data_IF_775501609188
#
_entry.id   IF_775501609188
#
_cell.length_a   1.000
_cell.length_b   1.000
_cell.length_c   1.000
_cell.angle_alpha   90.00
_cell.angle_beta   90.00
_cell.angle_gamma   90.00
#
_symmetry.space_group_name_H-M   'P 1'
#
loop_
_entity.id
_entity.type
_entity.pdbx_description
1 polymer ?
#
# COMPACT_ATOMS: atom_id res chain seq x y z
N UNK A 1 16.47 -6.94 -9.35
CA UNK A 1 15.97 -7.96 -7.98
C UNK A 1 15.93 -9.03 -8.29
N UNK A 2 15.32 -9.75 -9.22
CA UNK A 2 14.88 -10.96 -9.56
C UNK A 2 16.10 -11.59 -9.54
N UNK A 3 16.99 -11.79 -10.03
CA UNK A 3 18.65 -11.84 -10.23
C UNK A 3 19.00 -12.46 -8.61
N UNK A 4 19.24 -11.24 -7.74
CA UNK A 4 19.33 -11.06 -6.73
C UNK A 4 18.24 -12.28 -5.38
N UNK A 5 17.16 -12.20 -5.69
CA UNK A 5 16.21 -13.37 -5.28
C UNK A 5 16.94 -14.69 -5.67
N UNK A 6 17.09 -14.88 -6.78
CA UNK A 6 17.68 -16.19 -7.53
C UNK A 6 18.73 -17.04 -6.74
N UNK A 7 20.38 -15.65 -6.70
CA UNK A 7 21.18 -15.94 -6.13
C UNK A 7 20.80 -15.94 -4.45
N UNK A 8 19.81 -15.79 -3.89
CA UNK A 8 19.79 -15.54 -2.50
C UNK A 8 18.82 -16.72 -2.17
N UNK A 9 18.59 -17.80 -3.03
CA UNK A 9 17.56 -18.69 -3.00
C UNK A 9 18.32 -19.92 -2.03
N UNK A 10 17.11 -19.96 -0.75
CA UNK A 10 17.67 -20.88 0.11
C UNK A 10 18.94 -19.95 1.26
N UNK A 11 19.19 -18.82 1.32
CA UNK A 11 19.94 -17.87 1.64
C UNK A 11 19.49 -16.94 2.09
N UNK A 12 19.98 -15.92 3.18
CA UNK A 12 19.43 -14.72 3.66
C UNK A 12 20.64 -13.80 3.03
N UNK A 13 19.91 -12.88 2.91
CA UNK A 13 20.44 -11.88 1.68
C UNK A 13 20.17 -10.51 2.82
N UNK A 14 21.20 -9.60 3.36
CA UNK A 14 21.94 -8.64 3.78
C UNK A 14 21.93 -7.52 2.66
N UNK A 15 21.58 -6.36 2.93
CA UNK A 15 21.93 -4.95 1.85
C UNK A 15 22.39 -3.82 2.79
N UNK A 16 23.21 -3.18 2.33
CA UNK A 16 23.65 -1.91 2.90
C UNK A 16 23.44 -1.29 1.68
N UNK A 17 23.02 0.02 1.85
CA UNK A 17 23.16 0.61 1.08
C UNK A 17 23.36 2.59 1.36
N UNK A 18 23.81 3.29 1.06
CA UNK A 18 24.05 4.73 1.31
C UNK A 18 23.34 5.61 1.24
N UNK A 19 22.33 5.14 0.31
CA UNK A 19 20.88 6.27 -0.49
C UNK A 19 19.77 5.34 -0.70
N UNK A 20 18.82 5.87 -0.22
CA UNK A 20 17.68 4.77 -0.50
C UNK A 20 17.01 4.72 -1.74
N UNK A 21 17.54 5.97 -2.69
CA UNK A 21 17.01 5.63 -4.71
C UNK A 21 17.79 4.43 -5.03
N UNK A 22 19.46 3.96 -4.56
CA UNK A 22 19.90 3.03 -5.01
C UNK A 22 19.01 1.94 -5.09
N UNK A 23 17.83 1.26 -4.37
CA UNK A 23 16.72 0.72 -5.03
C UNK A 23 16.08 1.05 -6.15
N UNK A 24 15.95 2.26 -6.64
CA UNK A 24 15.42 2.40 -7.95
C UNK A 24 16.09 2.08 -9.28
N UNK A 25 17.31 1.49 -9.17
CA UNK A 25 17.98 0.28 -9.82
C UNK A 25 17.61 -0.63 -9.96
N UNK A 26 16.27 -0.90 -8.79
CA UNK A 26 16.08 -2.45 -9.00
C UNK A 26 14.53 -2.14 -9.21
N UNK A 27 14.02 -1.35 -9.63
CA UNK A 27 12.76 -0.75 -10.35
C UNK A 27 12.58 -2.09 -11.44
N UNK A 28 11.06 -3.09 -11.14
CA UNK A 28 10.80 -3.59 -12.56
C UNK A 28 9.27 -2.93 -12.71
N UNK A 29 8.47 -2.68 -13.61
CA UNK A 29 7.44 -2.32 -14.05
C UNK A 29 6.73 -2.18 -12.62
N UNK A 30 6.05 -1.41 -12.63
CA UNK A 30 4.88 -0.66 -11.11
C UNK A 30 5.56 -0.89 -9.86
N UNK A 31 6.73 -0.12 -9.87
CA UNK A 31 7.24 -0.39 -8.38
C UNK A 31 7.48 -1.81 -7.33
N UNK A 32 8.06 -2.84 -7.50
CA UNK A 32 8.04 -4.25 -7.57
C UNK A 32 8.61 -4.19 -6.21
N UNK A 33 10.21 -3.65 -6.03
CA UNK A 33 10.63 -3.67 -5.47
C UNK A 33 10.09 -3.09 -3.92
N UNK A 34 8.96 -2.29 -3.65
CA UNK A 34 8.55 -1.95 -2.72
C UNK A 34 7.09 -3.13 -1.84
N UNK A 35 7.19 -4.12 -3.17
CA UNK A 35 6.26 -5.56 -3.07
C UNK A 35 7.22 -6.46 -1.89
N UNK A 36 8.37 -6.32 -2.98
CA UNK A 36 9.44 -7.40 -2.38
C UNK A 36 9.98 -6.89 -0.89
N UNK A 37 10.13 -5.68 -0.85
CA UNK A 37 10.13 -4.99 1.02
C UNK A 37 9.15 -5.56 1.59
N UNK A 38 7.72 -5.74 1.27
CA UNK A 38 6.73 -6.44 2.11
C UNK A 38 6.77 -7.08 2.12
N UNK A 39 6.76 -8.38 1.59
CA UNK A 39 7.42 -9.58 0.94
C UNK A 39 8.74 -10.51 2.04
N UNK A 40 9.42 -9.60 1.90
CA UNK A 40 10.37 -9.90 2.88
C UNK A 40 10.38 -9.46 4.96
N UNK A 41 9.16 -9.18 4.79
CA UNK A 41 9.02 -8.42 6.25
C UNK A 41 8.28 -10.33 6.96
N UNK A 42 7.48 -10.91 6.13
CA UNK A 42 6.81 -11.61 6.65
C UNK A 42 7.37 -13.17 6.12
N UNK A 43 7.48 -13.91 7.23
CA UNK A 43 8.08 -15.13 6.97
C UNK A 43 7.09 -15.98 6.26
N UNK A 44 8.55 -16.84 4.99
CA UNK A 44 8.26 -17.96 4.24
C UNK A 44 7.22 -17.10 3.03
N UNK A 45 7.30 -16.20 2.89
CA UNK A 45 6.44 -14.98 1.49
C UNK A 45 7.45 -15.59 0.66
N UNK A 46 6.72 -15.93 -0.40
CA UNK A 46 7.42 -16.14 -2.34
C UNK A 46 6.69 -15.09 -2.77
N UNK A 47 8.06 -15.34 -3.73
CA UNK A 47 7.94 -13.86 -4.87
C UNK A 47 8.12 -15.09 -5.83
N UNK A 48 7.43 -14.98 -7.09
CA UNK A 48 7.20 -15.23 -8.21
C UNK A 48 7.00 -14.69 -9.56
N UNK A 49 7.61 -15.28 -10.74
CA UNK A 49 7.18 -13.98 -12.05
C UNK A 49 7.02 -15.01 -13.27
N UNK A 50 6.10 -15.23 -13.84
CA UNK A 50 5.66 -15.88 -14.79
C UNK A 50 5.50 -14.76 -16.30
N UNK A 51 6.66 -15.08 -17.06
CA UNK A 51 7.22 -13.96 -18.07
C UNK A 51 6.75 -15.38 -19.30
N UNK A 52 6.05 -14.69 -20.41
CA UNK A 52 6.22 -15.65 -21.95
C UNK A 52 6.88 -14.98 -22.86
N UNK A 53 7.76 -15.56 -23.34
CA UNK A 53 9.23 -15.65 -23.72
C UNK A 53 9.91 -16.89 -23.76
N UNK A 54 10.91 -17.10 -24.84
CA UNK A 54 12.14 -17.88 -25.20
C UNK A 54 12.64 -17.81 -24.36
N UNK A 55 13.46 -17.11 -23.37
CA UNK A 55 14.27 -16.64 -22.40
C UNK A 55 13.20 -16.40 -20.78
N UNK A 56 12.05 -16.94 -20.74
CA UNK A 56 11.53 -16.51 -19.56
C UNK A 56 11.86 -17.73 -18.37
N UNK A 57 12.33 -17.11 -17.19
CA UNK A 57 12.32 -17.97 -16.20
C UNK A 57 10.80 -18.00 -15.01
N UNK A 58 10.47 -19.32 -14.81
CA UNK A 58 9.37 -19.18 -14.37
C UNK A 58 9.73 -19.81 -13.02
N UNK A 59 10.03 -19.27 -11.88
CA UNK A 59 10.42 -19.55 -10.15
C UNK A 59 9.93 -19.01 -9.69
N UNK A 60 9.74 -19.60 -8.49
CA UNK A 60 9.16 -19.03 -6.85
C UNK A 60 10.02 -18.92 -6.26
N UNK A 61 10.69 -17.87 -5.62
CA UNK A 61 12.00 -17.74 -4.37
C UNK A 61 11.27 -17.64 -3.20
N UNK A 62 11.32 -17.72 -2.06
CA UNK A 62 11.33 -17.15 -0.95
C UNK A 62 11.81 -16.78 -0.55
N UNK A 63 11.21 -14.86 0.06
CA UNK A 63 12.07 -13.78 0.31
C UNK A 63 12.22 -13.78 1.68
N UNK A 64 14.48 -13.84 1.60
CA UNK A 64 14.77 -14.19 3.10
C UNK A 64 15.68 -12.32 2.58
N UNK A 65 15.54 -11.19 3.07
CA UNK A 65 16.06 -10.17 2.61
C UNK A 65 15.63 -9.32 3.64
N UNK A 66 17.08 -8.64 4.22
CA UNK A 66 17.09 -7.36 5.37
C UNK A 66 17.82 -6.42 4.53
N UNK A 67 17.76 -5.21 4.67
CA UNK A 67 18.41 -3.76 4.64
C UNK A 67 18.39 -2.65 5.27
N UNK A 68 19.90 -2.33 5.22
CA UNK A 68 19.38 -0.58 5.74
C UNK A 68 19.67 0.27 4.39
N UNK A 69 18.92 1.80 4.72
CA UNK A 69 19.83 2.54 3.98
C UNK A 69 19.68 4.14 4.69
N UNK A 70 20.53 5.01 4.04
CA UNK A 70 20.02 6.29 4.98
C UNK A 70 19.39 7.24 3.52
N UNK A 71 19.20 8.71 3.91
CA UNK A 71 19.18 9.16 3.39
C UNK A 71 19.04 10.66 3.91
N UNK A 72 18.63 11.99 3.40
CA UNK A 72 17.96 13.18 3.90
C UNK A 72 15.96 13.00 4.19
N UNK A 73 15.84 13.74 4.89
CA UNK A 73 14.23 13.47 5.44
C UNK A 73 13.90 13.67 4.67
N UNK A 74 13.67 14.80 3.37
CA UNK A 74 12.83 15.18 2.71
C UNK A 74 12.94 14.37 1.14
N UNK A 75 13.88 13.46 1.10
CA UNK A 75 14.08 12.78 0.08
C UNK A 75 13.55 11.52 0.65
N UNK A 76 13.56 10.96 1.47
CA UNK A 76 12.66 10.02 1.95
C UNK A 76 11.15 9.80 2.24
N UNK A 77 10.75 11.14 2.52
CA UNK A 77 9.45 11.35 2.29
C UNK A 77 9.00 11.33 0.61
N UNK A 78 9.66 11.63 -0.17
CA UNK A 78 8.92 12.05 -1.38
C UNK A 78 9.64 10.25 -2.17
N UNK A 79 10.40 9.63 -1.78
CA UNK A 79 10.84 8.40 -2.08
C UNK A 79 9.41 7.41 -2.23
N UNK A 80 8.95 7.26 -0.73
CA UNK A 80 7.69 6.51 -0.27
C UNK A 80 6.41 7.48 -0.45
N UNK A 81 6.39 8.69 -0.87
CA UNK A 81 5.27 9.50 -1.26
C UNK A 81 4.23 8.80 -2.28
N UNK A 82 4.60 7.82 -2.75
CA UNK A 82 3.83 7.09 -3.54
C UNK A 82 3.32 5.59 -3.12
N UNK A 83 3.70 5.05 -1.92
CA UNK A 83 3.33 4.22 -1.65
C UNK A 83 2.78 4.41 -0.21
N UNK A 84 2.35 5.20 0.47
CA UNK A 84 2.16 5.41 2.05
C UNK A 84 0.67 4.69 2.35
N UNK A 85 0.14 4.33 1.41
CA UNK A 85 -0.74 3.42 2.06
C UNK A 85 -0.25 2.25 1.65
N UNK A 86 0.28 1.72 0.91
CA UNK A 86 0.77 0.43 0.26
C UNK A 86 1.48 -0.48 1.26
N UNK A 87 1.68 -0.28 2.32
CA UNK A 87 2.21 -1.09 3.61
C UNK A 87 3.87 -0.71 4.18
N UNK A 88 4.85 -0.61 3.12
CA UNK A 88 6.21 -0.50 2.73
C UNK A 88 6.21 -0.08 4.32
N UNK A 89 6.16 1.42 4.53
CA UNK A 89 6.55 2.56 5.81
C UNK A 89 5.95 1.54 6.56
N UNK A 90 5.33 0.80 6.98
CA UNK A 90 4.59 0.40 8.55
C UNK A 90 5.55 -0.94 8.64
N UNK A 91 6.37 -1.23 7.60
CA UNK A 91 7.05 -2.43 7.68
C UNK A 91 8.47 -2.60 7.66
N UNK A 92 8.70 -1.37 8.12
CA UNK A 92 10.62 -0.11 7.72
C UNK A 92 10.48 0.01 8.90
N UNK A 93 11.67 -0.14 9.75
CA UNK A 93 12.10 0.19 11.15
C UNK A 93 12.68 1.56 10.42
N UNK A 94 12.40 3.09 11.33
CA UNK A 94 13.35 4.47 10.80
C UNK A 94 13.89 4.87 11.89
N UNK A 95 14.44 5.77 11.82
CA UNK A 95 15.46 6.15 13.06
C UNK A 95 15.71 7.86 12.11
N UNK A 96 16.37 8.27 13.02
CA UNK A 96 16.70 9.61 12.13
C UNK A 96 17.87 10.28 13.31
N UNK A 97 18.63 11.15 13.02
CA UNK A 97 19.86 11.97 13.82
C UNK A 97 18.44 13.24 14.67
N UNK A 98 18.76 13.57 16.08
CA UNK A 98 18.05 14.47 16.11
C UNK A 98 18.50 15.64 15.58
N UNK A 99 17.81 16.94 15.80
CA UNK A 99 17.93 18.10 14.83
C UNK A 99 18.63 18.45 16.14
N UNK A 100 19.77 19.08 15.32
CA UNK A 100 20.70 20.16 16.05
C UNK A 100 20.25 21.60 16.16
N UNK A 101 20.58 22.17 17.07
CA UNK A 101 20.33 24.16 16.68
C UNK A 101 21.62 24.34 15.67
N UNK A 102 21.36 25.58 14.55
CA UNK A 102 22.10 26.23 14.42
C UNK A 102 23.48 26.69 15.30
N UNK A 103 24.47 26.70 14.69
CA UNK A 103 25.80 26.59 15.01
C UNK A 103 26.26 25.28 16.05
N UNK A 104 25.49 24.44 16.33
CA UNK A 104 25.56 23.53 17.23
C UNK A 104 26.87 22.82 16.38
N UNK A 105 28.13 22.07 17.59
CA UNK A 105 29.01 21.40 16.82
C UNK A 105 28.90 19.93 16.17
N UNK A 106 29.60 19.60 15.67
CA UNK A 106 29.52 18.26 14.56
C UNK A 106 30.06 17.65 15.32
N UNK A 107 29.15 16.46 15.42
CA UNK A 107 29.40 15.00 16.07
C UNK A 107 30.23 14.67 15.24
N UNK A 108 31.92 14.31 16.21
CA UNK A 108 32.90 13.89 15.89
C UNK A 108 32.67 12.10 15.86
N UNK A 109 32.56 11.57 14.71
CA UNK A 109 32.49 9.95 14.79
C UNK A 109 33.76 9.36 14.74
N UNK A 110 33.83 8.56 15.96
CA UNK A 110 35.58 7.95 15.97
C UNK A 110 35.64 6.15 15.15
N UNK A 111 36.60 6.45 15.14
CA UNK A 111 36.56 4.25 14.44
C UNK A 111 36.26 3.93 15.88
N UNK A 112 35.63 2.82 15.78
CA UNK A 112 35.36 1.51 16.89
C UNK A 112 37.08 0.87 16.88
N UNK A 113 37.41 1.05 17.47
CA UNK A 113 38.61 -0.03 18.27
C UNK A 113 38.70 -1.27 17.92
N UNK A 114 39.73 -1.44 18.16
CA UNK A 114 39.77 -3.51 18.33
C UNK A 114 38.98 -3.69 19.93
N UNK A 115 39.35 -3.33 20.68
CA UNK A 115 38.84 -3.61 22.54
C UNK A 115 36.97 -3.55 21.96
N UNK A 116 36.42 -2.28 21.10
CA UNK A 116 34.88 -2.73 21.14
C UNK A 116 34.64 -4.27 20.18
N UNK A 117 35.58 -4.00 19.45
CA UNK A 117 35.00 -5.89 18.30
C UNK A 117 35.47 -6.22 18.72
N UNK A 118 36.12 -6.44 19.85
CA UNK A 118 36.32 -7.84 21.16
C UNK A 118 35.21 -8.26 22.10
N UNK A 119 34.58 -6.77 22.59
CA UNK A 119 33.44 -6.50 22.90
C UNK A 119 32.05 -7.32 22.42
N UNK A 120 32.34 -6.78 21.56
CA UNK A 120 30.83 -7.42 20.43
C UNK A 120 30.87 -9.12 19.57
N UNK A 121 32.42 -9.54 19.68
CA UNK A 121 32.51 -10.81 19.27
C UNK A 121 31.46 -11.76 20.09
N UNK A 122 31.57 -12.23 21.20
CA UNK A 122 30.44 -13.25 21.75
C UNK A 122 29.11 -13.02 21.54
N UNK A 123 28.78 -11.47 21.34
CA UNK A 123 27.02 -11.54 21.03
C UNK A 123 27.07 -11.88 18.86
N UNK A 124 27.93 -11.76 18.57
CA UNK A 124 28.04 -11.96 17.30
C UNK A 124 28.34 -13.48 16.71
N UNK A 125 29.07 -13.81 17.61
CA UNK A 125 29.45 -15.78 17.53
C UNK A 125 28.15 -16.34 18.15
N UNK A 126 27.22 -16.11 19.00
CA UNK A 126 25.74 -16.72 19.38
C UNK A 126 25.30 -16.26 18.43
N UNK A 127 25.02 -15.30 18.06
CA UNK A 127 23.76 -15.29 16.61
C UNK A 127 24.26 -16.14 15.78
N UNK A 128 25.42 -16.35 15.22
CA UNK A 128 26.26 -17.00 14.16
C UNK A 128 26.17 -18.75 14.53
N UNK A 129 26.30 -19.13 15.71
CA UNK A 129 25.87 -20.70 15.81
C UNK A 129 24.19 -20.64 16.21
N UNK A 130 23.18 -19.68 16.04
CA UNK A 130 21.63 -19.86 16.68
C UNK A 130 21.42 -20.40 15.25
N UNK A 131 20.40 -21.43 15.46
CA UNK A 131 19.70 -21.58 14.53
C UNK A 131 18.31 -22.30 15.01
N UNK A 132 17.29 -22.89 14.07
CA UNK A 132 15.91 -23.29 14.08
C UNK A 132 14.85 -21.56 14.81
N UNK A 133 14.30 -22.10 15.49
CA UNK A 133 12.97 -21.68 16.25
C UNK A 133 13.37 -20.79 17.53
N UNK A 134 13.53 -19.69 17.93
CA UNK A 134 13.60 -19.07 18.92
C UNK A 134 12.30 -18.93 19.76
N UNK A 135 12.14 -19.47 20.86
CA UNK A 135 11.29 -19.25 21.76
C UNK A 135 11.77 -18.53 22.92
N UNK A 136 11.41 -17.51 23.24
CA UNK A 136 11.22 -16.26 24.19
C UNK A 136 10.37 -15.96 24.58
N UNK A 137 9.78 -16.39 25.99
CA UNK A 137 8.59 -16.06 26.89
C UNK A 137 8.54 -14.59 27.08
N UNK A 138 9.87 -13.80 27.58
CA UNK A 138 10.02 -12.57 27.84
C UNK A 138 9.67 -11.89 26.29
N UNK A 139 10.35 -12.03 25.24
CA UNK A 139 9.71 -10.88 24.02
C UNK A 139 8.35 -10.95 23.81
N UNK A 140 7.91 -11.77 23.79
CA UNK A 140 6.35 -12.60 23.92
C UNK A 140 5.48 -11.52 24.95
N UNK A 141 6.15 -11.65 25.85
CA UNK A 141 5.60 -10.49 27.13
C UNK A 141 5.52 -9.18 27.16
N UNK A 142 6.50 -8.72 26.83
CA UNK A 142 6.82 -7.16 26.39
C UNK A 142 6.04 -6.86 25.00
N UNK A 143 6.17 -7.79 23.76
CA UNK A 143 5.60 -7.65 22.78
C UNK A 143 4.03 -7.11 23.47
N UNK A 144 3.15 -8.60 24.15
CA UNK A 144 1.92 -7.98 24.38
C UNK A 144 1.84 -6.67 25.20
N UNK A 145 2.57 -6.54 26.29
CA UNK A 145 2.29 -4.68 27.24
C UNK A 145 2.55 -4.32 26.25
N UNK A 146 3.51 -3.90 25.19
CA UNK A 146 3.02 -2.85 24.00
C UNK A 146 2.13 -2.96 23.11
N UNK A 147 1.43 -4.08 22.84
CA UNK A 147 0.35 -3.80 21.84
C UNK A 147 -0.88 -3.24 23.06
N UNK A 148 -1.04 -3.46 23.80
CA UNK A 148 -1.95 -3.28 24.73
C UNK A 148 -1.53 -1.42 25.00
N UNK A 149 -0.41 -1.41 25.35
CA UNK A 149 -0.03 0.45 25.91
C UNK A 149 -0.24 1.15 24.29
N UNK A 150 -0.17 0.48 23.44
CA UNK A 150 -0.31 1.13 22.11
C UNK A 150 -1.78 1.37 21.42
N UNK A 151 -2.20 0.19 21.83
CA UNK A 151 -3.80 -0.06 21.40
C UNK A 151 -4.91 1.66 22.49
N UNK A 152 -3.74 1.71 23.98
CA UNK A 152 -4.62 2.60 24.76
C UNK A 152 -4.25 3.97 23.99
N UNK A 153 -3.24 3.99 23.80
CA UNK A 153 -2.62 5.27 23.18
C UNK A 153 -3.54 5.79 22.13
N UNK A 154 -3.89 4.86 20.74
CA UNK A 154 -4.37 4.67 20.13
C UNK A 154 -6.09 5.23 20.40
N UNK A 155 -6.53 4.99 21.24
CA UNK A 155 -7.64 4.75 21.62
C UNK A 155 -7.64 6.64 22.41
N UNK A 156 -6.97 6.83 22.99
CA UNK A 156 -7.15 8.11 24.12
C UNK A 156 -6.67 9.25 22.46
N UNK A 157 -5.74 8.96 21.34
CA UNK A 157 -5.71 9.73 20.62
C UNK A 157 -6.25 9.95 19.45
N UNK A 158 -7.62 8.95 19.17
CA UNK A 158 -8.13 8.43 17.84
C UNK A 158 -7.38 8.75 16.71
N UNK A 159 -6.25 8.32 17.02
CA UNK A 159 -5.17 8.26 15.80
C UNK A 159 -5.35 6.56 15.21
N UNK A 160 -6.02 6.85 14.35
CA UNK A 160 -5.96 5.63 12.91
C UNK A 160 -4.52 5.37 12.00
N UNK A 161 -3.94 6.11 12.24
CA UNK A 161 -2.57 6.06 11.58
C UNK A 161 -1.64 5.31 12.01
N UNK A 162 -1.67 6.32 13.60
CA UNK A 162 -0.83 5.81 14.79
C UNK A 162 -0.99 4.25 14.81
N UNK A 163 -2.16 3.62 15.23
CA UNK A 163 -2.60 2.29 15.41
C UNK A 163 -2.07 1.65 14.42
N UNK A 164 -2.38 1.64 12.86
CA UNK A 164 -1.78 0.60 12.29
C UNK A 164 -0.44 0.65 12.04
N UNK A 165 0.60 1.70 12.09
CA UNK A 165 1.66 1.66 12.76
C UNK A 165 2.58 0.72 13.63
N UNK A 166 1.27 1.20 14.71
CA UNK A 166 2.11 -0.03 16.04
C UNK A 166 1.73 -1.55 16.06
N UNK A 167 0.60 -1.61 15.49
CA UNK A 167 0.84 -2.93 14.89
C UNK A 167 2.00 -3.80 14.24
N UNK A 168 2.68 -3.17 13.47
CA UNK A 168 4.26 -3.55 12.81
C UNK A 168 5.34 -2.81 13.49
N UNK A 169 4.90 -2.33 14.07
CA UNK A 169 6.34 -1.82 15.41
C UNK A 169 6.50 -2.52 16.20
N UNK A 170 4.83 -3.13 16.97
CA UNK A 170 5.64 -4.27 17.72
C UNK A 170 5.82 -5.43 17.19
N UNK A 171 5.55 -5.80 16.19
CA UNK A 171 6.15 -6.89 15.53
C UNK A 171 8.06 -6.57 15.29
N UNK A 172 7.96 -5.57 14.93
CA UNK A 172 9.67 -5.15 14.34
C UNK A 172 10.49 -5.64 16.13
N UNK A 173 9.49 -4.79 17.14
CA UNK A 173 10.24 -4.85 18.49
C UNK A 173 10.28 -6.23 18.77
N UNK A 174 9.23 -7.33 18.83
CA UNK A 174 9.14 -8.48 19.19
C UNK A 174 10.55 -9.62 18.09
N UNK A 175 10.74 -9.19 17.23
CA UNK A 175 11.90 -9.55 16.14
C UNK A 175 13.12 -9.35 17.03
N UNK A 176 13.56 -7.62 17.25
CA UNK A 176 14.58 -7.55 17.92
C UNK A 176 14.84 -7.81 19.34
N UNK A 177 13.69 -7.74 19.94
CA UNK A 177 14.22 -8.91 21.40
C UNK A 177 14.76 -10.60 21.29
N UNK A 178 13.91 -10.73 20.48
CA UNK A 178 14.48 -12.29 20.34
C UNK A 178 15.98 -12.24 19.42
N UNK A 179 15.97 -11.83 18.82
CA UNK A 179 17.61 -11.21 18.17
C UNK A 179 18.66 -10.45 19.47
N UNK A 180 18.32 -9.99 20.16
CA UNK A 180 18.91 -9.14 21.52
C UNK A 180 19.38 -10.55 22.55
N UNK A 181 17.90 -11.13 22.76
CA UNK A 181 17.95 -12.81 23.20
C UNK A 181 19.12 -13.86 22.91
N UNK A 182 18.75 -14.16 22.01
CA UNK A 182 20.26 -14.94 21.29
C UNK A 182 21.48 -14.54 21.51
N UNK A 183 21.36 -13.18 20.77
CA UNK A 183 22.99 -12.07 21.33
C UNK A 183 23.24 -12.63 22.46
N UNK A 184 22.69 -12.43 23.58
CA UNK A 184 22.68 -12.42 24.80
C UNK A 184 23.29 -13.84 25.32
N UNK A 185 23.37 -15.20 24.39
CA UNK A 185 23.36 -16.35 25.01
C UNK A 185 22.11 -16.80 25.50
N UNK A 186 20.88 -16.45 25.01
CA UNK A 186 19.62 -17.01 25.61
C UNK A 186 19.21 -16.68 26.76
N UNK A 187 19.64 -15.85 27.37
CA UNK A 187 19.56 -14.43 28.65
C UNK A 187 19.12 -13.42 28.58
N UNK A 188 17.74 -13.52 29.06
CA UNK A 188 16.93 -12.24 29.37
C UNK A 188 17.54 -11.29 29.61
N UNK A 189 17.82 -9.68 29.64
CA UNK A 189 18.33 -8.52 30.56
C UNK A 189 17.30 -7.83 30.62
N UNK A 190 16.93 -6.64 31.71
CA UNK A 190 16.30 -5.45 31.38
C UNK A 190 16.82 -4.55 30.54
N UNK A 191 18.06 -4.58 30.11
CA UNK A 191 18.52 -3.40 28.99
C UNK A 191 17.88 -4.13 27.60
N UNK A 192 17.79 -4.96 27.74
CA UNK A 192 16.72 -5.62 26.87
C UNK A 192 15.74 -4.82 26.23
N UNK A 193 14.94 -5.37 27.53
CA UNK A 193 13.39 -4.55 27.52
C UNK A 193 13.45 -2.92 27.25
N UNK A 194 14.01 -2.21 28.03
CA UNK A 194 14.17 -0.54 27.68
C UNK A 194 14.60 -0.04 26.20
N UNK A 195 15.85 -1.22 25.83
CA UNK A 195 16.13 -0.32 24.35
C UNK A 195 14.96 -1.01 23.34
N UNK A 196 13.93 -2.03 23.84
CA UNK A 196 13.03 -2.14 22.86
C UNK A 196 11.67 -1.57 22.40
N UNK A 197 11.85 -1.10 24.03
CA UNK A 197 10.62 0.18 24.30
C UNK A 197 10.86 1.37 23.85
N UNK A 198 12.10 1.94 24.06
CA UNK A 198 12.81 3.33 23.54
C UNK A 198 12.68 3.20 21.70
N UNK A 199 13.18 2.00 21.10
CA UNK A 199 13.54 1.52 19.49
C UNK A 199 11.99 1.88 19.02
N UNK A 200 10.84 1.13 19.71
CA UNK A 200 9.54 1.29 19.06
C UNK A 200 8.61 2.62 18.92
N UNK A 201 8.92 2.99 20.20
CA UNK A 201 8.76 4.47 20.62
C UNK A 201 9.23 5.19 19.16
N UNK A 202 10.83 5.47 19.14
CA UNK A 202 11.49 5.93 18.18
C UNK A 202 11.19 6.09 17.00
N UNK A 203 10.59 4.64 16.39
CA UNK A 203 10.33 4.14 15.19
C UNK A 203 8.73 5.06 14.91
N UNK A 204 7.67 4.74 15.73
CA UNK A 204 7.07 5.28 15.96
C UNK A 204 6.69 6.40 15.57
N UNK A 205 7.67 7.41 16.21
CA UNK A 205 7.77 8.93 16.60
C UNK A 205 8.32 9.38 15.14
N UNK A 206 9.27 8.77 14.88
CA UNK A 206 9.55 8.96 13.22
C UNK A 206 8.56 9.27 12.24
N UNK A 207 7.47 7.92 12.29
CA UNK A 207 6.30 7.11 11.16
C UNK A 207 5.89 8.33 11.49
N UNK A 208 5.26 9.04 12.30
CA UNK A 208 4.36 10.05 12.28
C UNK A 208 4.71 11.44 11.59
N UNK A 209 6.25 11.55 12.82
CA UNK A 209 6.59 13.05 12.08
C UNK A 209 6.87 13.10 10.66
N UNK A 210 6.88 11.80 9.89
CA UNK A 210 7.67 12.00 8.38
C UNK A 210 6.59 11.63 7.52
N UNK A 211 5.72 10.67 8.37
CA UNK A 211 4.34 9.75 6.84
C UNK A 211 3.00 10.52 7.35
N UNK A 212 2.61 11.08 8.65
CA UNK A 212 1.12 10.93 8.99
C UNK A 212 0.59 12.07 8.32
N UNK A 213 1.13 13.24 7.87
CA UNK A 213 0.34 14.36 6.89
C UNK A 213 0.30 14.08 5.51
N UNK A 214 1.61 13.08 4.80
CA UNK A 214 1.37 12.73 3.79
C UNK A 214 0.12 11.55 3.36
N UNK A 215 0.15 10.94 4.30
CA UNK A 215 -1.26 9.55 4.59
C UNK A 215 -2.55 9.91 4.39
N UNK A 216 -2.64 10.67 5.60
CA UNK A 216 -3.80 11.37 5.51
C UNK A 216 -4.35 12.18 4.59
N UNK A 217 -3.49 12.96 3.31
CA UNK A 217 -3.54 13.52 2.34
C UNK A 217 -3.86 12.46 1.25
N UNK A 218 -3.14 11.57 1.57
CA UNK A 218 -3.65 10.17 0.11
C UNK A 218 -4.73 9.74 0.57
N UNK A 219 -5.31 9.78 1.81
CA UNK A 219 -6.30 8.94 2.09
C UNK A 219 -7.67 9.63 1.51
N UNK A 220 -7.37 11.00 1.70
CA UNK A 220 -8.57 11.69 1.43
C UNK A 220 -8.39 12.02 -0.06
N UNK A 221 -7.45 12.07 -0.75
CA UNK A 221 -7.38 11.94 -2.10
C UNK A 221 -8.04 10.55 -2.81
N UNK A 222 -7.76 9.79 -2.41
CA UNK A 222 -8.36 8.29 -2.72
C UNK A 222 -9.78 8.17 -2.17
N UNK A 223 -10.46 8.96 -1.35
CA UNK A 223 -11.88 9.11 -0.80
C UNK A 223 -12.63 9.67 -1.63
N UNK A 224 -11.80 11.09 -2.40
CA UNK A 224 -12.29 11.80 -3.53
C UNK A 224 -12.28 11.34 -4.73
N UNK A 225 -11.05 10.05 -5.07
CA UNK A 225 -11.19 9.00 -6.40
C UNK A 225 -12.39 8.25 -6.25
N UNK A 226 -12.69 7.57 -5.40
CA UNK A 226 -13.64 7.18 -5.25
C UNK A 226 -14.87 7.59 -5.73
N UNK A 227 -15.63 8.84 -5.12
CA UNK A 227 -16.46 9.81 -4.86
C UNK A 227 -16.68 10.31 -6.83
N UNK A 228 -15.67 9.94 -7.45
CA UNK A 228 -16.05 10.87 -9.10
C UNK A 228 -15.73 9.71 -10.34
N UNK A 229 -16.21 8.55 -9.58
CA UNK A 229 -16.91 7.46 -10.77
C UNK A 229 -18.26 8.20 -11.31
N UNK A 230 -18.64 7.15 -12.35
CA UNK A 230 -19.80 7.37 -12.92
C UNK A 230 -20.95 7.45 -12.12
N UNK A 231 -21.09 7.36 -11.24
CA UNK A 231 -22.30 7.44 -9.99
C UNK A 231 -22.22 8.74 -9.67
N UNK A 232 -21.11 9.29 -9.57
CA UNK A 232 -21.67 10.94 -9.30
C UNK A 232 -22.21 11.85 -10.19
N UNK A 233 -21.87 11.63 -11.38
CA UNK A 233 -22.70 12.34 -12.50
C UNK A 233 -24.09 11.90 -11.92
N UNK A 234 -24.27 10.60 -12.38
CA UNK A 234 -25.40 10.21 -12.97
C UNK A 234 -26.30 10.04 -11.46
N UNK A 235 -25.84 10.77 -10.15
CA UNK A 235 -26.99 11.32 -9.07
C UNK A 235 -27.12 12.66 -8.97
N UNK A 236 -26.63 13.69 -10.16
CA UNK A 236 -26.76 15.08 -10.18
C UNK A 236 -27.45 15.14 -11.51
N UNK A 237 -27.78 13.65 -11.73
CA UNK A 237 -29.39 14.07 -13.16
C UNK A 237 -30.85 13.42 -12.27
N UNK A 238 -31.78 13.89 -12.93
CA UNK A 238 -33.05 13.35 -12.62
C UNK A 238 -33.26 12.11 -12.76
N UNK A 239 -34.07 11.36 -12.46
CA UNK A 239 -34.47 9.94 -12.72
C UNK A 239 -34.88 9.78 -14.04
N UNK A 240 -35.41 10.79 -15.00
CA UNK A 240 -35.64 10.93 -16.28
C UNK A 240 -34.91 11.56 -16.71
N UNK A 241 -33.82 11.93 -17.75
CA UNK A 241 -33.22 12.76 -17.93
C UNK A 241 -32.85 12.70 -19.85
N UNK A 242 -32.85 13.70 -19.97
CA UNK A 242 -32.43 13.73 -21.58
C UNK A 242 -30.89 14.12 -22.13
N UNK A 243 -30.69 13.70 -23.37
CA UNK A 243 -28.80 13.32 -23.36
C UNK A 243 -28.18 15.47 -23.07
N UNK A 244 -28.99 16.27 -23.31
CA UNK A 244 -28.33 17.86 -23.08
C UNK A 244 -28.34 17.77 -21.89
N UNK A 245 -29.15 16.91 -20.83
CA UNK A 245 -28.81 17.39 -19.74
C UNK A 245 -27.91 16.31 -18.87
N UNK A 246 -27.15 15.57 -19.45
CA UNK A 246 -25.75 15.02 -19.52
C UNK A 246 -24.73 15.39 -19.54
N UNK A 247 -24.55 16.35 -20.91
CA UNK A 247 -24.19 17.12 -21.31
C UNK A 247 -24.03 18.66 -20.38
N UNK A 248 -24.85 19.18 -19.51
CA UNK A 248 -24.61 19.93 -18.98
C UNK A 248 -23.78 19.73 -17.82
N UNK A 249 -24.35 18.52 -17.51
CA UNK A 249 -23.50 18.16 -15.75
C UNK A 249 -22.77 17.86 -15.93
N UNK A 250 -22.00 17.20 -17.45
CA UNK A 250 -20.69 16.76 -17.90
C UNK A 250 -19.79 18.27 -17.50
N UNK A 251 -20.35 19.12 -18.40
CA UNK A 251 -19.76 20.66 -18.34
C UNK A 251 -19.51 21.20 -16.78
N UNK A 252 -20.73 21.19 -16.31
CA UNK A 252 -20.41 21.62 -14.71
C UNK A 252 -19.73 20.96 -13.55
N UNK A 253 -19.18 19.60 -14.08
CA UNK A 253 -17.70 19.43 -13.22
C UNK A 253 -16.37 19.18 -14.34
N UNK A 254 -16.53 20.08 -15.28
CA UNK A 254 -15.20 20.16 -15.97
C UNK A 254 -14.76 19.18 -17.05
N UNK A 255 -15.82 18.49 -17.24
CA UNK A 255 -15.76 17.16 -18.26
C UNK A 255 -16.37 17.84 -20.13
N UNK A 256 -15.23 17.44 -20.39
CA UNK A 256 -15.75 17.93 -22.22
C UNK A 256 -17.12 17.59 -22.56
N UNK A 257 -17.63 17.89 -23.66
CA UNK A 257 -19.04 17.38 -24.06
C UNK A 257 -19.00 16.17 -24.89
N UNK A 258 -17.95 16.03 -25.84
CA UNK A 258 -17.44 14.83 -26.31
C UNK A 258 -17.72 13.59 -25.93
N UNK A 259 -17.38 13.51 -24.58
CA UNK A 259 -17.09 12.28 -23.84
C UNK A 259 -18.95 11.64 -23.06
N UNK A 260 -19.63 12.91 -23.70
CA UNK A 260 -21.20 12.44 -23.06
C UNK A 260 -21.78 10.63 -23.97
N UNK A 261 -21.61 10.75 -24.98
CA UNK A 261 -21.92 9.96 -25.79
C UNK A 261 -21.66 8.34 -25.22
N UNK A 262 -19.76 8.23 -24.84
CA UNK A 262 -19.30 7.13 -23.97
C UNK A 262 -19.67 6.53 -22.73
N UNK A 263 -19.76 8.05 -22.02
CA UNK A 263 -20.41 8.05 -20.77
C UNK A 263 -21.64 7.05 -20.80
N UNK A 264 -22.96 7.87 -21.59
CA UNK A 264 -24.48 6.99 -21.21
C UNK A 264 -23.99 5.47 -22.44
N UNK A 265 -23.40 5.14 -23.23
CA UNK A 265 -23.28 3.73 -23.72
C UNK A 265 -22.56 3.21 -22.20
N UNK A 266 -21.32 3.36 -21.72
CA UNK A 266 -20.95 2.79 -20.75
C UNK A 266 -21.86 2.47 -19.54
N UNK A 267 -22.83 3.49 -19.20
CA UNK A 267 -23.79 3.14 -17.92
C UNK A 267 -25.01 2.83 -18.26
N UNK A 268 -25.49 2.43 -19.79
CA UNK A 268 -26.51 1.74 -19.96
C UNK A 268 -25.79 -0.02 -20.41
N UNK A 269 -24.15 -0.31 -20.78
CA UNK A 269 -24.26 -1.66 -20.74
C UNK A 269 -23.64 -1.96 -19.57
N UNK A 270 -23.59 -1.57 -18.23
CA UNK A 270 -23.67 -1.56 -16.86
C UNK A 270 -24.63 -1.82 -16.23
N UNK A 271 -25.84 -1.73 -17.19
CA UNK A 271 -27.11 -1.36 -16.31
C UNK A 271 -27.81 -0.23 -14.98
N UNK A 272 -26.62 1.10 -15.72
CA UNK A 272 -27.42 2.02 -14.81
C UNK A 272 -28.49 2.92 -15.16
N UNK A 273 -28.15 2.83 -16.10
CA UNK A 273 -29.39 3.97 -17.11
C UNK A 273 -30.04 2.85 -18.28
N UNK A 274 -31.44 3.07 -18.89
CA UNK A 274 -32.26 2.30 -19.90
C UNK A 274 -32.28 3.50 -20.80
N UNK A 275 -32.24 3.05 -21.97
CA UNK A 275 -32.10 4.55 -23.58
C UNK A 275 -33.78 4.00 -24.39
N UNK A 276 -34.70 5.05 -24.05
CA UNK A 276 -36.04 5.00 -24.48
C UNK A 276 -35.72 6.09 -25.86
N UNK A 277 -35.96 5.79 -26.69
CA UNK A 277 -35.89 6.45 -27.88
C UNK A 277 -37.15 7.34 -27.96
N UNK A 278 -37.38 8.57 -28.23
CA UNK A 278 -38.64 9.53 -28.35
C UNK A 278 -39.51 8.77 -29.44
N UNK A 279 -40.75 8.31 -29.30
CA UNK A 279 -41.62 7.92 -30.40
C UNK A 279 -42.05 6.48 -30.03
N UNK A 280 -42.04 5.61 -28.84
CA UNK A 280 -42.83 4.07 -28.76
C UNK A 280 -43.56 4.61 -27.29
N UNK A 281 -44.70 5.07 -27.98
CA UNK A 281 -45.75 4.92 -27.02
C UNK A 281 -46.60 3.03 -27.14
N UNK A 282 -46.66 2.76 -25.91
CA UNK A 282 -47.17 1.32 -25.20
C UNK A 282 -46.93 0.16 -25.89
N UNK A 283 -46.67 -1.05 -25.90
CA UNK A 283 -46.81 -2.41 -26.67
C UNK A 283 -46.23 -3.24 -25.73
N UNK A 284 -46.15 -3.81 -24.33
CA UNK A 284 -45.37 -4.81 -24.49
C UNK A 284 -45.41 -6.32 -25.43
N UNK A 285 -44.50 -6.40 -25.65
CA UNK A 285 -44.40 -8.01 -26.48
C UNK A 285 -42.91 -8.61 -26.19
N UNK A 286 -42.48 -9.84 -25.31
CA UNK A 286 -42.06 -10.23 -24.90
C UNK A 286 -41.16 -10.88 -26.41
N UNK A 287 -39.99 -11.20 -26.37
CA UNK A 287 -38.74 -11.57 -27.21
C UNK A 287 -38.02 -12.06 -26.68
N UNK A 288 -37.80 -13.65 -26.85
CA UNK A 288 -36.47 -13.82 -26.94
C UNK A 288 -35.20 -13.75 -27.76
N UNK A 289 -34.20 -12.94 -27.34
CA UNK A 289 -33.23 -13.01 -28.12
C UNK A 289 -31.56 -14.04 -28.24
N UNK A 290 -31.41 -14.64 -29.05
CA UNK A 290 -30.74 -15.52 -29.68
C UNK A 290 -29.18 -14.74 -29.87
N UNK A 291 -27.94 -15.32 -29.52
CA UNK A 291 -26.98 -14.16 -29.99
C UNK A 291 -26.54 -14.06 -31.28
N UNK A 292 -26.01 -13.07 -31.84
CA UNK A 292 -25.27 -12.76 -32.88
C UNK A 292 -24.51 -11.89 -32.73
N UNK A 293 -22.82 -12.31 -33.12
CA UNK A 293 -22.03 -11.11 -32.86
C UNK A 293 -21.56 -10.43 -34.81
N UNK A 294 -21.96 -9.07 -34.74
CA UNK A 294 -21.92 -9.05 -35.88
C UNK A 294 -21.10 -7.80 -36.01
N UNK A 295 -19.79 -7.27 -36.15
CA UNK A 295 -18.78 -6.43 -36.61
C UNK A 295 -19.31 -5.36 -37.39
N UNK A 296 -19.79 -3.87 -37.45
CA UNK A 296 -20.54 -3.50 -38.60
C UNK A 296 -20.77 -1.96 -38.35
N UNK A 297 -19.62 -1.39 -39.11
CA UNK A 297 -20.22 0.05 -39.53
C UNK A 297 -20.26 1.18 -38.77
N UNK A 298 -19.37 1.79 -39.17
CA UNK A 298 -19.63 3.47 -38.59
C UNK A 298 -21.09 4.18 -39.53
N UNK A 299 -22.12 4.16 -38.88
CA UNK A 299 -23.10 4.80 -39.32
C UNK A 299 -23.40 6.03 -38.73
N UNK A 300 -23.97 7.08 -39.22
CA UNK A 300 -24.21 8.19 -39.30
C UNK A 300 -24.67 9.16 -38.11
N UNK A 301 -24.22 10.16 -38.31
CA UNK A 301 -23.92 11.30 -37.11
C UNK A 301 -26.05 11.77 -37.19
N UNK A 302 -26.63 11.37 -36.25
CA UNK A 302 -28.19 11.77 -35.90
C UNK A 302 -28.88 11.02 -35.15
N UNK A 303 -29.11 11.80 -34.03
CA UNK A 303 -30.36 11.34 -32.92
C UNK A 303 -29.85 10.70 -31.48
N UNK A 304 -28.92 11.52 -31.08
CA UNK A 304 -29.22 11.22 -29.64
C UNK A 304 -29.79 12.91 -28.65
N UNK A 305 -30.06 13.80 -29.21
CA UNK A 305 -30.43 14.98 -28.93
C UNK A 305 -32.56 15.12 -28.68
N UNK A 306 -32.91 13.46 -28.65
CA UNK A 306 -33.88 13.73 -28.64
C UNK A 306 -34.35 12.27 -27.26
N UNK A 307 -33.62 11.62 -27.18
CA UNK A 307 -33.14 10.58 -26.38
C UNK A 307 -33.25 10.49 -25.01
N UNK A 308 -34.39 9.73 -24.02
CA UNK A 308 -34.94 10.02 -22.89
C UNK A 308 -33.71 9.03 -22.42
N UNK A 309 -33.53 9.02 -21.04
CA UNK A 309 -32.83 7.98 -20.17
C UNK A 309 -33.01 8.07 -18.79
N UNK A 310 -33.54 6.86 -18.25
CA UNK A 310 -34.22 6.35 -17.39
C UNK A 310 -32.95 5.67 -16.35
N UNK A 311 -32.94 6.39 -15.08
CA UNK A 311 -32.19 5.52 -14.28
C UNK A 311 -32.65 4.08 -13.53
N UNK A 312 -32.14 2.74 -13.39
CA UNK A 312 -32.58 1.76 -13.43
C UNK A 312 -32.20 1.49 -11.46
N UNK A 313 -33.29 1.38 -10.86
CA UNK A 313 -33.06 1.53 -9.45
C UNK A 313 -32.26 -0.16 -9.00
N UNK A 314 -30.85 0.07 -8.15
CA UNK A 314 -30.61 -1.05 -7.84
C UNK A 314 -30.97 -1.46 -6.17
N UNK A 315 -31.46 -3.05 -6.19
CA UNK A 315 -31.45 -2.75 -4.35
C UNK A 315 -29.98 -3.91 -4.09
N UNK A 316 -29.75 -3.99 -2.88
CA UNK A 316 -28.25 -4.36 -2.36
C UNK A 316 -28.17 -5.72 -2.67
N UNK A 317 -28.96 -6.39 -3.18
CA UNK A 317 -28.76 -8.09 -3.01
C UNK A 317 -28.75 -8.23 -4.73
N UNK A 318 -28.04 -7.07 -5.72
CA UNK A 318 -27.98 -7.61 -7.18
C UNK A 318 -29.35 -7.98 -8.23
N UNK A 319 -30.37 -7.84 -7.61
CA UNK A 319 -31.46 -7.71 -8.34
C UNK A 319 -31.91 -6.17 -9.17
N UNK A 320 -32.15 -6.55 -10.73
CA UNK A 320 -32.66 -4.78 -11.19
C UNK A 320 -33.80 -5.00 -10.54
N UNK A 321 -34.40 -4.67 -10.45
CA UNK A 321 -36.01 -3.99 -10.29
C UNK A 321 -36.50 -2.93 -11.22
N UNK A 322 -37.03 -3.37 -12.20
CA UNK A 322 -37.76 -1.96 -12.94
C UNK A 322 -39.09 -1.31 -12.24
N UNK A 323 -39.31 -1.06 -12.05
CA UNK A 323 -40.45 0.03 -11.66
C UNK A 323 -41.17 -0.15 -12.91
#
# INVERSE_FOLDING_TARGET
MFAICTLSQGHFLYTSLNEIDQFDALKGIGNQHFRIMCLAFDPGNEYGQTRVGVQSVTERVTVRFNWNASTTIEKGQRYFSKVLTDGPVSRINFCTIPERLIGEDIPIYGTYDDEFREQLKPYIENLCKASGLVDCPEAFELARKLKDENAEFARLSQNRIYENFSFRGNVIGYLKACVLYVANGFRWEPEIEDFIRWSEQYDLYCKMRFFEDGIKTASMSAEKSTSHGPSNLLQQLPDEFMYQQAVEVRLKNGLGADGTKNMLYAWAHRGYIERRKAGSNGGASGGTASGGTSYGSYGSYSSYSSDCFVKLKFRKDGVIVGS
#
